data_IF_823270221334
#
_entry.id   IF_823270221334
#
_cell.length_a   1.000
_cell.length_b   1.000
_cell.length_c   1.000
_cell.angle_alpha   90.00
_cell.angle_beta   90.00
_cell.angle_gamma   90.00
#
_symmetry.space_group_name_H-M   'P 1'
#
loop_
_entity.id
_entity.type
_entity.pdbx_description
1 polymer ?
#
# COMPACT_ATOMS: atom_id res chain seq x y z
N UNK A 1 12.37 95.10 -0.86
CA UNK A 1 11.33 95.53 -1.26
C UNK A 1 10.34 95.26 -2.50
N UNK A 2 8.92 94.82 -2.66
CA UNK A 2 8.16 94.28 -3.68
C UNK A 2 8.26 92.65 -4.35
N UNK A 3 7.58 92.10 -4.20
CA UNK A 3 6.71 91.44 -4.54
C UNK A 3 6.40 91.60 -6.26
N UNK A 4 6.58 90.84 -6.62
CA UNK A 4 5.21 89.73 -6.99
C UNK A 4 5.63 88.45 -7.65
N UNK A 5 4.75 87.54 -6.99
CA UNK A 5 4.55 85.50 -7.80
C UNK A 5 3.51 86.40 -9.34
N UNK A 6 3.97 85.15 -9.74
CA UNK A 6 3.00 84.18 -10.87
C UNK A 6 3.54 83.22 -11.88
N UNK A 7 3.73 82.51 -11.69
CA UNK A 7 3.81 81.43 -13.08
C UNK A 7 3.43 80.16 -12.82
N UNK A 8 2.09 79.98 -13.58
CA UNK A 8 1.38 78.87 -14.46
C UNK A 8 1.30 77.56 -13.89
N UNK A 9 0.52 77.12 -13.55
CA UNK A 9 0.31 75.28 -13.27
C UNK A 9 0.49 74.60 -14.44
N UNK A 10 0.87 73.48 -13.58
CA UNK A 10 1.43 72.63 -14.49
C UNK A 10 0.23 71.23 -13.36
N UNK A 11 -0.51 70.72 -14.58
CA UNK A 11 -1.60 69.67 -14.61
C UNK A 11 -0.75 68.29 -14.01
N UNK A 12 -0.52 67.83 -13.35
CA UNK A 12 0.13 66.28 -12.97
C UNK A 12 -0.83 65.04 -13.35
N UNK A 13 -0.89 65.09 -14.59
CA UNK A 13 -1.91 63.91 -14.60
C UNK A 13 -0.75 62.55 -13.65
N UNK A 14 -1.80 62.21 -12.84
CA UNK A 14 -2.05 60.68 -11.95
C UNK A 14 -2.16 59.46 -12.97
N UNK A 15 -1.73 58.94 -13.25
CA UNK A 15 -1.21 57.37 -14.22
C UNK A 15 -1.28 56.82 -12.77
N UNK A 16 -2.52 56.06 -12.90
CA UNK A 16 -3.13 54.89 -11.87
C UNK A 16 -2.48 53.72 -12.22
N UNK A 17 -1.57 53.42 -11.73
CA UNK A 17 -0.63 51.90 -12.25
C UNK A 17 -1.51 51.11 -11.34
N UNK A 18 -2.69 50.54 -11.51
CA UNK A 18 -3.15 49.10 -11.58
C UNK A 18 -2.16 48.04 -11.49
N UNK A 19 -1.68 47.87 -10.58
CA UNK A 19 -0.77 46.58 -9.88
C UNK A 19 -1.45 46.16 -9.36
N UNK A 20 -1.94 44.62 -10.43
CA UNK A 20 -2.69 43.28 -10.41
C UNK A 20 -1.54 42.58 -9.69
N UNK A 21 -1.65 42.47 -8.14
CA UNK A 21 -1.24 41.80 -7.13
C UNK A 21 -2.01 40.25 -7.80
N UNK A 22 -0.87 39.52 -8.06
CA UNK A 22 -1.40 37.67 -8.03
C UNK A 22 -2.68 37.26 -6.71
N UNK A 23 -3.52 36.95 -6.79
CA UNK A 23 -4.24 36.90 -5.84
C UNK A 23 -3.28 35.50 -5.33
N UNK A 24 -2.65 35.62 -3.91
CA UNK A 24 -1.67 34.87 -2.88
C UNK A 24 -3.59 34.32 -2.29
N UNK A 25 -3.46 33.43 -1.79
CA UNK A 25 -4.82 32.85 -1.63
C UNK A 25 -4.89 33.31 -0.06
N UNK A 26 -5.61 33.89 0.08
CA UNK A 26 -6.17 34.59 1.38
C UNK A 26 -5.97 33.51 2.17
N UNK A 27 -4.74 33.21 3.24
CA UNK A 27 -4.88 32.19 4.15
C UNK A 27 -5.61 33.23 5.56
N UNK A 28 -6.65 33.25 5.65
CA UNK A 28 -7.38 33.59 7.02
C UNK A 28 -8.68 32.68 7.11
N UNK A 29 -8.50 32.11 8.39
CA UNK A 29 -9.88 31.12 9.03
C UNK A 29 -9.85 29.73 8.92
N UNK A 30 -9.09 28.78 8.39
CA UNK A 30 -9.08 27.48 9.09
C UNK A 30 -7.08 27.79 9.17
N UNK A 31 -6.53 27.23 10.00
CA UNK A 31 -5.12 27.00 10.37
C UNK A 31 -4.76 25.38 9.59
N UNK A 32 -5.35 24.79 9.12
CA UNK A 32 -5.72 23.65 8.74
C UNK A 32 -6.19 23.77 7.35
N UNK A 33 -6.16 23.09 6.53
CA UNK A 33 -6.97 22.81 4.80
C UNK A 33 -8.18 21.76 5.32
N UNK A 34 -9.10 22.17 4.30
CA UNK A 34 -10.14 20.69 3.83
C UNK A 34 -9.41 20.13 3.07
N UNK A 35 -9.98 18.74 2.90
CA UNK A 35 -9.37 17.72 2.18
C UNK A 35 -9.13 18.20 0.87
N UNK A 36 -8.44 18.26 0.32
CA UNK A 36 -7.81 18.64 -1.00
C UNK A 36 -8.43 17.92 -2.27
N UNK A 37 -9.00 18.47 -3.66
CA UNK A 37 -9.16 17.99 -4.57
C UNK A 37 -7.96 17.56 -5.24
N UNK A 38 -7.78 16.68 -5.74
CA UNK A 38 -6.83 16.00 -6.70
C UNK A 38 -7.23 15.06 -8.04
N UNK A 39 -6.67 15.81 -8.66
CA UNK A 39 -6.79 15.11 -10.29
C UNK A 39 -6.50 13.82 -10.34
N UNK A 40 -6.87 12.92 -11.61
CA UNK A 40 -6.44 11.58 -11.37
C UNK A 40 -5.11 11.60 -12.21
N UNK A 41 -4.80 12.39 -13.51
CA UNK A 41 -3.64 12.50 -13.95
C UNK A 41 -2.47 12.74 -13.38
N UNK A 42 -2.38 13.73 -12.06
CA UNK A 42 -1.53 13.66 -11.34
C UNK A 42 -1.06 12.34 -10.64
N UNK A 43 -1.97 11.40 -10.44
CA UNK A 43 -1.79 10.46 -9.27
C UNK A 43 -1.34 9.03 -10.03
N UNK A 44 -2.26 8.69 -11.39
CA UNK A 44 -2.41 7.57 -12.40
C UNK A 44 -1.73 7.69 -13.59
N UNK A 45 -0.89 6.74 -14.39
CA UNK A 45 -0.22 7.06 -15.26
C UNK A 45 -1.58 7.00 -16.61
N UNK A 46 -1.82 7.74 -18.37
CA UNK A 46 -3.01 7.11 -19.22
C UNK A 46 -3.35 5.91 -18.89
N UNK A 47 -2.29 4.04 -18.75
CA UNK A 47 -2.59 3.06 -18.56
C UNK A 47 -3.22 2.88 -17.77
N UNK A 48 -2.63 3.14 -16.51
CA UNK A 48 -3.62 3.28 -15.14
C UNK A 48 -4.98 3.63 -15.23
N UNK A 49 -5.10 4.76 -15.85
CA UNK A 49 -6.87 5.35 -15.92
C UNK A 49 -7.04 4.49 -17.20
N UNK A 50 -7.06 4.18 -18.34
CA UNK A 50 -8.39 3.22 -18.97
C UNK A 50 -7.43 2.63 -19.97
N UNK A 51 -7.80 1.44 -19.91
CA UNK A 51 -7.90 0.52 -21.37
C UNK A 51 -9.11 -0.01 -22.19
N UNK A 52 -8.77 -0.77 -23.19
CA UNK A 52 -9.91 -1.43 -23.53
C UNK A 52 -10.94 -2.36 -22.98
N UNK A 53 -10.51 -2.95 -21.69
CA UNK A 53 -11.18 -3.54 -20.50
C UNK A 53 -11.04 -3.05 -19.10
N UNK A 54 -10.93 -1.82 -18.57
CA UNK A 54 -11.28 -0.78 -17.81
C UNK A 54 -11.29 0.78 -17.61
N UNK A 55 -11.98 1.11 -16.77
CA UNK A 55 -11.95 2.95 -16.66
C UNK A 55 -12.43 2.96 -15.30
N UNK A 56 -11.39 4.14 -15.06
CA UNK A 56 -10.76 4.47 -13.40
C UNK A 56 -11.84 5.92 -13.85
N UNK A 57 -12.93 6.21 -12.84
CA UNK A 57 -13.64 7.57 -13.45
C UNK A 57 -12.44 8.85 -12.90
N UNK A 58 -12.91 10.11 -13.23
CA UNK A 58 -11.87 11.29 -13.00
C UNK A 58 -12.17 11.62 -11.49
N UNK A 59 -13.02 11.26 -10.53
CA UNK A 59 -13.39 12.02 -9.52
C UNK A 59 -12.92 11.08 -8.59
N UNK A 60 -11.84 11.58 -7.77
CA UNK A 60 -11.09 11.22 -6.62
C UNK A 60 -11.83 11.19 -5.38
N UNK A 61 -11.75 10.37 -4.39
CA UNK A 61 -12.87 10.69 -3.16
C UNK A 61 -11.69 10.82 -2.19
N UNK A 62 -10.93 11.27 -1.49
CA UNK A 62 -10.31 11.58 -0.35
C UNK A 62 -10.96 11.28 1.00
N UNK A 63 -10.42 9.75 1.30
CA UNK A 63 -10.92 9.68 2.91
C UNK A 63 -9.71 9.47 3.49
N UNK A 64 -9.32 10.29 4.49
CA UNK A 64 -8.46 10.32 5.11
C UNK A 64 -7.16 10.83 4.07
N UNK A 65 -5.75 9.88 4.60
CA UNK A 65 -4.81 9.91 4.16
C UNK A 65 -4.86 9.23 2.57
N UNK A 66 -6.12 8.24 2.73
CA UNK A 66 -6.03 7.16 1.28
C UNK A 66 -6.71 8.18 0.09
N UNK A 67 -6.50 7.45 -1.20
CA UNK A 67 -7.63 7.67 -1.93
C UNK A 67 -8.74 6.56 -1.99
N UNK A 68 -9.86 7.00 -2.51
CA UNK A 68 -10.71 6.06 -2.75
C UNK A 68 -11.09 5.97 -4.45
N UNK A 69 -11.05 4.88 -5.03
CA UNK A 69 -11.31 5.04 -6.58
C UNK A 69 -12.44 4.30 -6.84
N UNK A 70 -13.14 4.58 -8.13
CA UNK A 70 -14.44 3.71 -8.67
C UNK A 70 -13.47 3.37 -10.04
N UNK A 71 -13.15 2.22 -10.16
CA UNK A 71 -12.93 1.17 -11.11
C UNK A 71 -13.84 0.43 -12.18
N UNK A 72 -14.13 0.55 -13.06
CA UNK A 72 -15.56 0.10 -14.39
C UNK A 72 -14.51 -1.10 -15.06
N UNK A 73 -15.22 -1.99 -15.49
CA UNK A 73 -14.71 -2.81 -16.02
C UNK A 73 -16.09 -3.92 -16.98
N UNK A 74 -15.95 -4.60 -17.68
CA UNK A 74 -16.64 -5.65 -18.50
C UNK A 74 -17.23 -6.42 -17.45
N UNK A 75 -16.30 -6.88 -16.03
CA UNK A 75 -17.10 -7.48 -15.37
C UNK A 75 -17.61 -6.84 -13.95
N UNK A 76 -17.76 -5.48 -13.86
CA UNK A 76 -18.22 -4.60 -13.21
C UNK A 76 -17.70 -3.51 -12.53
N UNK A 77 -18.37 -3.04 -11.78
CA UNK A 77 -17.52 -1.71 -11.03
C UNK A 77 -17.30 -1.92 -9.80
N UNK A 78 -15.80 -1.52 -9.20
CA UNK A 78 -15.34 -2.10 -7.96
C UNK A 78 -15.13 -0.44 -7.45
N UNK A 79 -15.37 -0.42 -5.83
CA UNK A 79 -14.67 0.75 -5.08
C UNK A 79 -13.79 -0.03 -4.11
N UNK A 80 -12.34 0.79 -5.18
CA UNK A 80 -11.24 0.71 -4.53
C UNK A 80 -10.36 1.68 -3.96
N UNK A 81 -9.79 1.14 -2.71
CA UNK A 81 -9.37 2.27 -1.81
C UNK A 81 -7.54 2.01 -1.88
N UNK A 82 -7.09 2.48 -1.85
CA UNK A 82 -5.51 3.36 -2.28
C UNK A 82 -5.09 3.02 -3.64
N UNK A 83 -4.05 3.73 -4.00
CA UNK A 83 -3.53 3.86 -4.95
C UNK A 83 -2.48 2.69 -5.11
N UNK A 84 -2.18 1.84 -4.10
CA UNK A 84 -1.83 0.60 -4.09
C UNK A 84 -2.86 -0.51 -4.58
N UNK A 85 -3.39 -0.59 -4.33
CA UNK A 85 -5.01 -1.53 -4.57
C UNK A 85 -5.84 -1.23 -6.07
N UNK A 86 -5.88 0.22 -6.33
CA UNK A 86 -6.22 0.58 -7.70
C UNK A 86 -4.94 -0.43 -8.83
N UNK A 87 -3.60 -0.28 -8.65
CA UNK A 87 -3.06 -0.91 -9.15
C UNK A 87 -2.99 -2.47 -9.40
N UNK A 88 -2.83 -3.19 -8.22
CA UNK A 88 -3.07 -4.53 -8.25
C UNK A 88 -4.62 -4.58 -8.87
N UNK A 89 -5.52 -3.84 -8.46
CA UNK A 89 -7.10 -4.67 -9.09
C UNK A 89 -7.14 -4.60 -10.90
N UNK A 90 -6.13 -3.39 -11.41
CA UNK A 90 -6.08 -2.85 -12.28
C UNK A 90 -5.16 -4.39 -13.51
N UNK A 91 -4.47 -4.91 -13.03
CA UNK A 91 -3.48 -5.83 -12.77
C UNK A 91 -4.17 -7.01 -12.68
N UNK A 92 -5.04 -7.13 -11.96
CA UNK A 92 -6.20 -8.71 -12.03
C UNK A 92 -7.23 -8.51 -13.12
N UNK A 93 -7.74 -7.57 -13.42
CA UNK A 93 -8.91 -7.35 -14.36
C UNK A 93 -8.13 -7.19 -15.76
N UNK A 94 -6.90 -6.64 -15.91
CA UNK A 94 -6.41 -7.04 -17.62
C UNK A 94 -6.09 -8.27 -17.39
N UNK A 95 -5.44 -9.04 -16.41
CA UNK A 95 -4.90 -10.16 -16.84
C UNK A 95 -6.37 -11.75 -17.40
N UNK A 96 -7.11 -11.15 -16.17
CA UNK A 96 -8.47 -11.75 -16.31
C UNK A 96 -8.68 -11.46 -18.12
N UNK A 97 -9.11 -10.76 -18.36
CA UNK A 97 -9.27 -10.17 -19.63
C UNK A 97 -8.69 -10.88 -21.07
N UNK A 98 -7.12 -10.58 -20.86
CA UNK A 98 -6.18 -11.27 -21.75
C UNK A 98 -6.00 -12.52 -22.07
N UNK A 99 -6.56 -13.15 -20.45
CA UNK A 99 -6.49 -15.11 -20.38
C UNK A 99 -7.51 -15.57 -21.19
N UNK A 100 -8.84 -15.04 -20.87
CA UNK A 100 -9.79 -15.50 -22.11
C UNK A 100 -10.02 -15.02 -23.09
N UNK A 101 -9.87 -13.92 -23.65
CA UNK A 101 -9.10 -13.75 -24.91
C UNK A 101 -8.13 -14.96 -25.50
N UNK A 102 -7.03 -15.22 -24.95
CA UNK A 102 -6.25 -15.76 -25.39
C UNK A 102 -6.93 -17.28 -25.40
N UNK A 103 -7.60 -17.95 -24.73
CA UNK A 103 -8.35 -18.90 -24.29
C UNK A 103 -9.31 -19.24 -25.71
N UNK A 104 -9.85 -17.93 -25.91
CA UNK A 104 -11.08 -17.85 -27.55
C UNK A 104 -10.39 -18.74 -28.39
N UNK A 105 -9.12 -18.23 -28.54
CA UNK A 105 -8.48 -18.99 -29.28
C UNK A 105 -8.01 -20.25 -29.64
N UNK A 106 -7.82 -20.67 -28.68
CA UNK A 106 -7.28 -22.43 -28.39
C UNK A 106 -7.99 -22.84 -27.29
N UNK A 107 -8.99 -22.96 -26.66
CA UNK A 107 -10.08 -23.80 -26.19
C UNK A 107 -11.53 -22.56 -26.36
N UNK A 108 -12.36 -22.40 -26.81
CA UNK A 108 -13.50 -21.86 -27.34
C UNK A 108 -14.34 -22.78 -25.89
N UNK A 109 -14.61 -23.50 -25.61
CA UNK A 109 -15.49 -24.20 -24.26
C UNK A 109 -15.00 -23.86 -23.09
N UNK A 110 -13.70 -23.76 -22.77
CA UNK A 110 -13.41 -22.86 -21.57
C UNK A 110 -13.08 -21.77 -21.35
N UNK A 111 -13.11 -20.81 -22.32
CA UNK A 111 -13.37 -19.47 -22.75
C UNK A 111 -14.91 -19.14 -21.89
N UNK A 112 -15.51 -20.14 -23.16
CA UNK A 112 -17.11 -19.54 -22.51
C UNK A 112 -17.34 -20.01 -21.49
N UNK A 113 -16.97 -21.30 -20.59
CA UNK A 113 -16.71 -21.29 -19.07
C UNK A 113 -16.32 -20.11 -18.12
N UNK A 114 -15.37 -19.24 -18.43
CA UNK A 114 -14.54 -18.70 -17.58
C UNK A 114 -15.29 -17.44 -17.79
N UNK A 115 -15.83 -16.79 -18.88
CA UNK A 115 -17.23 -15.84 -18.97
C UNK A 115 -18.66 -16.44 -18.41
N UNK A 116 -18.54 -17.58 -18.30
CA UNK A 116 -19.78 -17.88 -17.56
C UNK A 116 -19.86 -17.28 -15.75
N UNK A 117 -18.51 -18.11 -15.65
CA UNK A 117 -18.21 -18.04 -13.99
C UNK A 117 -18.46 -16.63 -13.78
N UNK A 118 -17.41 -15.66 -14.14
CA UNK A 118 -17.48 -14.27 -14.11
C UNK A 118 -18.14 -13.42 -14.17
N UNK A 119 -19.69 -13.51 -15.23
CA UNK A 119 -21.21 -13.38 -15.12
C UNK A 119 -21.65 -13.38 -14.01
N UNK A 120 -21.69 -14.66 -13.73
CA UNK A 120 -22.67 -15.59 -12.50
C UNK A 120 -22.87 -15.13 -11.38
N UNK A 121 -21.50 -14.15 -10.96
CA UNK A 121 -21.07 -13.35 -9.60
C UNK A 121 -21.72 -11.58 -10.08
N UNK A 122 -22.06 -11.10 -10.91
CA UNK A 122 -22.73 -10.23 -11.00
C UNK A 122 -23.83 -9.73 -10.68
N UNK A 123 -24.68 -10.32 -9.58
CA UNK A 123 -25.92 -10.61 -9.41
C UNK A 123 -25.77 -8.93 -7.80
N UNK A 124 -26.31 -7.98 -8.51
CA UNK A 124 -26.77 -6.89 -7.36
C UNK A 124 -25.35 -6.25 -6.88
N UNK A 125 -24.79 -4.62 -7.28
CA UNK A 125 -24.62 -3.56 -5.73
C UNK A 125 -22.98 -3.54 -7.20
N UNK A 126 -22.87 -2.38 -6.55
CA UNK A 126 -21.44 -1.77 -6.57
C UNK A 126 -20.21 -3.49 -5.64
N UNK A 127 -19.15 -4.16 -6.58
CA UNK A 127 -18.55 -5.54 -5.48
C UNK A 127 -17.31 -4.22 -5.08
N UNK A 128 -17.97 -4.05 -3.53
CA UNK A 128 -16.96 -3.55 -2.90
C UNK A 128 -15.69 -4.74 -2.69
N UNK A 129 -14.70 -4.47 -2.80
CA UNK A 129 -13.62 -5.93 -3.20
C UNK A 129 -12.89 -5.83 -2.17
N UNK A 130 -13.56 -4.99 -1.30
CA UNK A 130 -12.45 -4.97 0.07
C UNK A 130 -13.58 -4.33 1.33
N UNK A 131 -13.66 -5.20 2.32
CA UNK A 131 -14.46 -4.21 3.85
C UNK A 131 -14.76 -2.56 3.49
N UNK A 132 -15.46 -2.26 3.60
CA UNK A 132 -15.59 -0.53 3.58
C UNK A 132 -15.04 0.16 4.95
N UNK A 133 -13.62 1.60 4.50
CA UNK A 133 -13.01 1.75 5.33
C UNK A 133 -13.91 2.25 6.25
N UNK A 134 -13.28 1.93 7.68
CA UNK A 134 -14.34 2.80 8.92
C UNK A 134 -14.01 4.43 8.45
N UNK A 135 -14.11 5.22 8.16
CA UNK A 135 -13.68 6.51 8.52
C UNK A 135 -12.96 7.24 9.24
N UNK A 136 -13.48 6.65 10.77
CA UNK A 136 -12.06 7.46 11.50
C UNK A 136 -10.86 6.11 11.72
N UNK A 137 -10.86 5.46 10.44
CA UNK A 137 -9.57 4.58 10.57
C UNK A 137 -8.83 5.05 9.05
N UNK A 138 -8.89 6.40 8.42
CA UNK A 138 -8.22 6.60 7.52
C UNK A 138 -7.17 7.76 8.17
N UNK A 139 -7.22 8.13 8.70
CA UNK A 139 -6.80 9.24 9.41
C UNK A 139 -5.18 9.02 9.88
N UNK A 140 -4.33 9.77 10.27
CA UNK A 140 -2.91 9.67 9.95
C UNK A 140 -2.48 8.90 11.60
N UNK A 141 -3.08 8.88 12.34
CA UNK A 141 -3.81 8.09 13.24
C UNK A 141 -3.73 6.38 13.39
N UNK A 142 -3.82 5.90 12.59
CA UNK A 142 -3.96 4.43 11.88
C UNK A 142 -2.50 4.16 12.08
N UNK A 143 -1.42 4.98 11.31
CA UNK A 143 -0.12 4.82 11.78
C UNK A 143 1.01 5.32 12.87
N UNK A 144 0.51 5.77 13.74
CA UNK A 144 0.65 6.53 14.78
C UNK A 144 0.77 5.48 16.26
N UNK A 145 1.61 4.86 16.28
CA UNK A 145 1.89 3.60 17.06
C UNK A 145 2.04 4.82 18.69
N UNK A 146 1.20 4.40 19.05
CA UNK A 146 0.26 4.34 20.44
C UNK A 146 0.72 3.27 21.40
N UNK A 147 1.57 2.41 20.77
CA UNK A 147 2.10 1.45 21.34
C UNK A 147 3.82 0.99 22.26
N UNK A 148 4.05 1.91 22.65
CA UNK A 148 5.46 2.53 23.14
C UNK A 148 4.70 1.98 24.52
N UNK A 149 5.27 1.22 25.17
CA UNK A 149 4.96 0.51 26.76
C UNK A 149 4.29 -0.48 26.34
N UNK A 150 3.63 -1.31 25.38
CA UNK A 150 2.35 -2.27 25.38
C UNK A 150 3.10 -3.12 25.14
N UNK A 151 2.53 -4.03 25.98
CA UNK A 151 2.96 -5.56 25.80
C UNK A 151 2.51 -6.59 24.46
N UNK A 152 2.81 -7.41 23.98
CA UNK A 152 2.80 -7.98 23.03
C UNK A 152 1.41 -8.65 23.21
N UNK A 153 0.92 -9.05 24.51
CA UNK A 153 -0.09 -9.36 24.60
C UNK A 153 -1.46 -8.78 24.49
N UNK A 154 -1.30 -7.45 24.97
CA UNK A 154 -1.84 -6.66 24.50
C UNK A 154 -2.42 -6.27 23.36
N UNK A 155 -1.29 -6.19 22.47
CA UNK A 155 -1.60 -5.87 21.17
C UNK A 155 -2.25 -7.17 20.13
N UNK A 156 -2.52 -7.91 20.78
CA UNK A 156 -2.62 -9.48 20.37
C UNK A 156 -4.40 -9.31 21.14
N UNK A 157 -4.68 -9.28 22.16
CA UNK A 157 -5.98 -9.01 22.70
C UNK A 157 -6.71 -7.91 21.29
N UNK A 158 -6.20 -6.63 21.14
CA UNK A 158 -6.93 -5.88 20.60
C UNK A 158 -7.01 -6.51 18.92
N UNK A 159 -6.36 -7.31 18.21
CA UNK A 159 -6.59 -7.75 17.06
C UNK A 159 -7.92 -8.91 17.45
N UNK A 160 -8.31 -9.41 18.76
CA UNK A 160 -9.60 -9.98 19.12
C UNK A 160 -9.57 -9.99 20.34
N UNK A 161 -10.77 -9.48 21.21
CA UNK A 161 -11.08 -10.56 22.67
C UNK A 161 -11.84 -11.48 22.64
N UNK A 162 -12.48 -12.09 21.99
CA UNK A 162 -13.71 -13.36 21.56
C UNK A 162 -12.72 -14.60 21.32
N UNK A 163 -11.41 -15.06 21.40
CA UNK A 163 -10.72 -16.04 20.59
C UNK A 163 -9.57 -16.72 21.42
N UNK A 164 -9.25 -16.24 22.49
CA UNK A 164 -8.27 -17.40 23.19
C UNK A 164 -8.10 -18.69 22.63
N UNK A 165 -7.09 -18.48 22.08
CA UNK A 165 -5.90 -20.10 21.70
C UNK A 165 -5.56 -21.02 22.44
N UNK A 166 -6.74 -22.29 22.26
CA UNK A 166 -6.22 -23.14 23.54
C UNK A 166 -5.15 -23.76 22.73
N UNK A 167 -3.85 -24.26 23.16
CA UNK A 167 -2.61 -24.63 23.10
C UNK A 167 -3.06 -26.32 22.44
N UNK A 168 -2.52 -26.92 21.43
CA UNK A 168 -2.06 -28.10 21.20
C UNK A 168 -1.61 -29.41 22.34
N UNK A 169 -1.94 -30.10 22.34
CA UNK A 169 -1.16 -31.67 23.29
C UNK A 169 0.09 -31.66 23.07
N UNK A 170 0.77 -31.06 21.62
CA UNK A 170 2.28 -30.99 20.81
C UNK A 170 3.07 -29.75 21.47
N UNK A 171 2.27 -28.91 22.20
CA UNK A 171 3.01 -27.62 22.87
C UNK A 171 2.50 -26.48 21.31
N UNK A 172 2.15 -26.86 20.08
CA UNK A 172 2.01 -26.12 19.09
C UNK A 172 0.49 -25.51 18.92
N UNK A 173 0.83 -24.69 18.39
CA UNK A 173 -0.42 -23.43 18.53
C UNK A 173 -0.93 -24.28 16.82
N UNK A 174 -2.17 -24.59 17.09
CA UNK A 174 -3.36 -25.32 15.75
C UNK A 174 -3.22 -23.30 15.26
N UNK A 175 -3.09 -24.48 13.82
CA UNK A 175 -3.08 -23.09 12.64
C UNK A 175 -4.85 -23.02 12.26
N UNK A 176 -5.43 -22.61 12.76
CA UNK A 176 -6.66 -22.21 12.23
C UNK A 176 -6.58 -21.38 10.72
N UNK A 177 -7.26 -21.82 10.58
CA UNK A 177 -7.52 -21.42 9.01
C UNK A 177 -7.29 -19.93 8.73
N UNK A 178 -6.80 -19.07 8.48
CA UNK A 178 -6.85 -18.18 8.10
C UNK A 178 -7.84 -17.04 6.85
N UNK A 179 -8.21 -16.33 6.96
CA UNK A 179 -9.56 -16.34 5.91
C UNK A 179 -8.74 -16.25 4.66
N UNK A 180 -7.40 -16.24 4.10
CA UNK A 180 -6.64 -16.70 2.75
C UNK A 180 -6.71 -18.02 2.66
N UNK A 181 -6.60 -18.71 3.66
CA UNK A 181 -6.46 -20.93 3.98
C UNK A 181 -7.75 -21.10 3.24
N UNK A 182 -8.95 -20.80 3.68
CA UNK A 182 -10.22 -21.27 3.16
C UNK A 182 -10.27 -21.03 1.53
N UNK A 183 -9.88 -20.12 0.89
CA UNK A 183 -9.65 -19.79 -0.72
C UNK A 183 -8.75 -21.14 -1.14
N UNK A 184 -8.03 -21.61 -0.60
CA UNK A 184 -7.62 -22.73 -1.20
C UNK A 184 -8.55 -24.33 -1.28
N UNK A 185 -8.33 -25.31 -2.17
CA UNK A 185 -9.35 -26.15 -2.52
C UNK A 185 -8.42 -27.24 -1.65
N UNK A 186 -9.44 -28.00 -0.84
CA UNK A 186 -8.80 -29.26 0.41
C UNK A 186 -8.21 -29.77 -0.17
N UNK A 187 -8.34 -30.23 -1.69
CA UNK A 187 -7.91 -31.46 -2.41
C UNK A 187 -6.25 -30.60 -2.84
N UNK A 188 -5.11 -31.26 -2.29
CA UNK A 188 -4.08 -30.83 -2.45
C UNK A 188 -3.53 -30.16 -3.56
N UNK A 189 -3.82 -31.59 -5.23
CA UNK A 189 -3.16 -31.64 -6.44
C UNK A 189 -4.38 -30.76 -6.90
N UNK A 190 -5.42 -30.26 -6.73
CA UNK A 190 -6.28 -28.90 -7.35
C UNK A 190 -5.48 -27.69 -6.70
N UNK A 191 -4.73 -27.63 -5.27
CA UNK A 191 -4.35 -26.06 -4.35
C UNK A 191 -3.12 -26.13 -5.27
N UNK A 192 -2.46 -27.28 -5.84
CA UNK A 192 -1.07 -27.59 -6.24
C UNK A 192 -1.69 -26.93 -7.94
N UNK A 193 -2.31 -27.42 -8.65
CA UNK A 193 -2.80 -26.16 -9.75
C UNK A 193 -3.32 -25.27 -9.43
N UNK A 194 -3.89 -24.89 -8.60
CA UNK A 194 -4.25 -23.26 -8.62
C UNK A 194 -3.10 -22.20 -8.39
N UNK A 195 -1.91 -22.62 -7.86
CA UNK A 195 -0.35 -22.07 -7.72
C UNK A 195 -0.12 -22.51 -8.48
N UNK A 196 -0.17 -23.14 -9.60
CA UNK A 196 1.08 -23.23 -11.03
C UNK A 196 0.22 -22.30 -11.88
N UNK A 197 -0.78 -21.94 -11.49
CA UNK A 197 -2.08 -21.17 -12.99
C UNK A 197 -1.65 -19.80 -12.63
N UNK A 198 -1.63 -19.66 -10.86
CA UNK A 198 -1.54 -18.56 -10.71
C UNK A 198 -0.29 -17.43 -11.01
N UNK A 199 0.55 -18.24 -9.99
CA UNK A 199 1.85 -18.31 -11.27
C UNK A 199 2.61 -17.99 -12.72
N UNK A 200 1.82 -19.11 -13.43
CA UNK A 200 1.59 -18.34 -15.04
C UNK A 200 0.88 -17.41 -15.33
N UNK A 201 -0.34 -17.27 -14.82
CA UNK A 201 -0.92 -15.91 -15.42
C UNK A 201 -0.24 -14.12 -14.03
N UNK A 202 0.69 -14.64 -13.61
CA UNK A 202 1.21 -13.60 -12.46
C UNK A 202 -0.23 -12.99 -11.88
N UNK A 203 -1.29 -13.81 -11.01
CA UNK A 203 -1.68 -13.65 -10.77
C UNK A 203 -1.53 -13.71 -8.78
N UNK A 204 -2.13 -13.26 -8.09
CA UNK A 204 -2.07 -13.74 -6.21
C UNK A 204 -2.91 -14.51 -5.93
N UNK A 205 -2.61 -16.04 -5.56
CA UNK A 205 -3.52 -17.22 -5.53
C UNK A 205 -4.57 -16.37 -4.05
N UNK A 206 -3.76 -15.58 -3.08
CA UNK A 206 -4.42 -15.31 -2.10
C UNK A 206 -4.92 -13.77 -2.35
N UNK A 207 -5.13 -13.62 -3.48
CA UNK A 207 -6.35 -12.27 -3.75
C UNK A 207 -7.65 -11.84 -3.35
N UNK A 208 -7.74 -10.94 -3.08
CA UNK A 208 -9.22 -10.81 -2.39
C UNK A 208 -10.53 -10.92 -3.43
N UNK A 209 -10.09 -10.21 -4.79
CA UNK A 209 -10.93 -10.80 -5.63
C UNK A 209 -11.63 -11.76 -5.98
N UNK A 210 -12.31 -12.27 -5.69
CA UNK A 210 -13.84 -12.88 -5.67
C UNK A 210 -13.50 -13.65 -7.13
N UNK A 211 -13.62 -12.99 -7.90
CA UNK A 211 -13.18 -12.91 -10.00
C UNK A 211 -11.95 -13.99 -9.97
N UNK A 212 -10.76 -13.12 -9.35
CA UNK A 212 -9.61 -13.51 -9.60
C UNK A 212 -9.54 -15.46 -8.96
N UNK A 213 -10.29 -15.49 -7.75
CA UNK A 213 -10.44 -16.87 -6.86
C UNK A 213 -11.39 -17.91 -8.05
N UNK A 214 -12.87 -17.62 -8.10
CA UNK A 214 -13.03 -18.51 -9.25
C UNK A 214 -12.33 -18.72 -10.50
N UNK A 215 -11.89 -17.64 -11.40
CA UNK A 215 -11.46 -17.86 -12.38
C UNK A 215 -10.22 -19.20 -12.17
N UNK A 216 -9.19 -18.72 -11.16
CA UNK A 216 -8.03 -19.90 -10.80
C UNK A 216 -8.68 -20.89 -10.45
N UNK A 217 -9.99 -21.18 -9.69
CA UNK A 217 -10.10 -22.27 -9.23
C UNK A 217 -10.94 -23.40 -10.43
N UNK A 218 -11.42 -22.36 -11.85
CA UNK A 218 -11.70 -23.00 -13.20
C UNK A 218 -11.03 -23.05 -13.54
N UNK A 219 -9.53 -22.64 -13.64
CA UNK A 219 -8.61 -23.32 -15.07
C UNK A 219 -7.99 -24.65 -13.75
N UNK A 220 -7.73 -23.91 -12.46
CA UNK A 220 -7.27 -25.52 -11.40
C UNK A 220 -7.75 -26.71 -12.15
N UNK A 221 -9.19 -27.14 -11.83
CA UNK A 221 -9.78 -27.85 -12.23
C UNK A 221 -10.22 -28.10 -13.60
N UNK A 222 -10.34 -27.56 -14.64
CA UNK A 222 -9.43 -27.84 -15.81
C UNK A 222 -8.40 -28.50 -15.99
N UNK A 223 -7.57 -28.10 -15.63
CA UNK A 223 -5.95 -28.87 -15.52
C UNK A 223 -6.03 -30.01 -14.60
N UNK A 224 -6.88 -29.94 -13.86
CA UNK A 224 -7.05 -31.65 -12.80
C UNK A 224 -7.68 -32.72 -13.59
N UNK A 225 -8.34 -32.19 -14.72
CA UNK A 225 -9.13 -32.73 -15.47
C UNK A 225 -8.79 -33.34 -16.61
N UNK A 226 -7.51 -33.00 -16.97
CA UNK A 226 -6.41 -33.35 -17.48
C UNK A 226 -6.08 -32.21 -19.47
N UNK A 227 -6.86 -31.19 -18.95
CA UNK A 227 -6.56 -29.92 -19.99
C UNK A 227 -5.28 -29.30 -19.83
N UNK A 228 -3.81 -29.69 -20.03
CA UNK A 228 -2.70 -29.34 -19.51
C UNK A 228 -2.35 -27.77 -19.67
N UNK A 229 -2.93 -27.60 -20.95
CA UNK A 229 -3.16 -25.93 -21.09
C UNK A 229 -3.97 -24.59 -20.70
N UNK A 230 -4.65 -25.37 -19.59
CA UNK A 230 -5.06 -24.49 -18.60
C UNK A 230 -4.36 -23.72 -17.68
N UNK A 231 -4.64 -22.56 -18.08
CA UNK A 231 -3.55 -21.22 -17.15
C UNK A 231 -2.43 -21.19 -18.22
N UNK A 232 -1.93 -21.79 -19.67
CA UNK A 232 -0.90 -21.33 -20.22
C UNK A 232 -1.53 -20.32 -21.57
N UNK A 233 -2.01 -18.71 -20.70
CA UNK A 233 -2.25 -17.57 -21.49
C UNK A 233 -0.97 -17.21 -22.23
N UNK A 234 -0.78 -16.23 -23.15
CA UNK A 234 -0.02 -15.62 -23.60
C UNK A 234 -0.72 -13.96 -23.25
N UNK A 235 0.04 -13.98 -21.91
CA UNK A 235 -0.26 -12.46 -21.17
C UNK A 235 0.40 -11.51 -21.30
N UNK A 236 0.75 -10.21 -22.11
CA UNK A 236 1.32 -9.19 -21.66
C UNK A 236 1.02 -8.35 -20.64
N UNK A 237 2.07 -8.43 -19.50
CA UNK A 237 2.62 -8.32 -18.73
C UNK A 237 2.76 -6.49 -18.82
N UNK A 238 1.55 -5.56 -17.71
CA UNK A 238 1.99 -4.42 -17.94
C UNK A 238 2.90 -3.81 -17.49
N UNK A 239 3.59 -2.99 -17.86
CA UNK A 239 4.78 -1.86 -17.21
C UNK A 239 4.61 -1.92 -15.99
N UNK A 240 5.27 -2.44 -15.11
CA UNK A 240 5.27 -2.74 -13.78
C UNK A 240 4.94 -1.39 -12.79
N UNK A 241 4.07 -0.41 -12.65
CA UNK A 241 3.98 0.86 -12.39
C UNK A 241 5.06 1.04 -10.95
N UNK A 242 5.06 0.19 -9.97
CA UNK A 242 5.92 -0.24 -9.01
C UNK A 242 7.68 -0.15 -9.30
N UNK A 243 8.69 0.56 -8.64
CA UNK A 243 10.03 0.11 -8.50
C UNK A 243 10.05 -0.86 -7.70
N UNK A 244 11.04 -1.68 -8.25
CA UNK A 244 11.07 -2.89 -7.88
C UNK A 244 12.70 -3.12 -7.02
N UNK A 245 12.67 -3.67 -6.08
CA UNK A 245 14.16 -3.19 -4.50
C UNK A 245 15.25 -4.78 -5.14
N UNK A 246 16.53 -4.60 -5.34
CA UNK A 246 17.43 -5.51 -5.86
C UNK A 246 17.03 -5.98 -6.96
N UNK A 247 17.21 -5.24 -8.33
CA UNK A 247 16.68 -5.76 -9.38
C UNK A 247 15.91 -6.45 -9.13
N UNK A 248 14.78 -6.56 -8.95
CA UNK A 248 12.98 -7.71 -8.39
C UNK A 248 13.96 -8.94 -8.12
N UNK A 249 14.62 -9.22 -7.99
CA UNK A 249 15.20 -10.28 -7.10
C UNK A 249 13.97 -10.56 -5.98
N UNK A 250 13.55 -10.13 -4.87
CA UNK A 250 12.76 -10.66 -3.78
C UNK A 250 12.09 -10.47 -4.36
N UNK A 251 10.97 -9.96 -5.38
CA UNK A 251 9.59 -10.06 -5.50
C UNK A 251 9.66 -11.65 -6.33
N UNK A 252 10.91 -11.65 -7.34
CA UNK A 252 10.69 -13.47 -7.90
C UNK A 252 10.98 -14.28 -6.78
N UNK A 253 11.90 -13.91 -6.04
CA UNK A 253 11.86 -15.12 -4.90
C UNK A 253 10.46 -15.28 -3.87
N UNK A 254 10.12 -13.79 -3.82
CA UNK A 254 8.59 -14.30 -3.20
C UNK A 254 7.61 -15.00 -3.93
N UNK A 255 7.53 -14.48 -5.04
CA UNK A 255 5.96 -14.95 -6.37
C UNK A 255 6.59 -16.44 -6.15
N UNK A 256 8.10 -16.94 -6.78
CA UNK A 256 8.25 -18.15 -6.64
C UNK A 256 8.27 -19.22 -5.78
N UNK A 257 8.41 -18.61 -4.02
CA UNK A 257 8.05 -19.25 -2.91
C UNK A 257 6.53 -19.68 -2.74
N UNK A 258 5.79 -18.34 -2.94
CA UNK A 258 4.17 -18.52 -2.88
C UNK A 258 3.66 -19.77 -3.96
N UNK A 259 4.27 -19.56 -5.09
CA UNK A 259 3.78 -20.72 -6.23
C UNK A 259 4.26 -22.02 -5.59
N UNK A 260 5.70 -22.15 -5.23
CA UNK A 260 6.04 -23.83 -4.72
C UNK A 260 5.73 -23.89 -3.72
N UNK A 261 5.71 -23.54 -2.43
CA UNK A 261 5.06 -24.09 -1.00
C UNK A 261 3.95 -23.95 -0.51
N UNK A 262 3.43 -24.55 0.19
CA UNK A 262 2.24 -24.79 1.05
C UNK A 262 1.92 -23.48 1.99
N UNK A 263 1.11 -23.17 2.50
CA UNK A 263 0.93 -22.02 3.46
C UNK A 263 2.02 -22.57 4.86
N UNK A 264 2.10 -23.56 5.12
CA UNK A 264 2.88 -24.23 6.15
C UNK A 264 4.24 -24.17 5.92
N UNK A 265 4.65 -24.26 5.15
CA UNK A 265 5.98 -24.37 4.62
C UNK A 265 6.56 -22.76 4.37
N UNK A 266 5.44 -21.66 4.00
CA UNK A 266 5.48 -20.41 3.82
C UNK A 266 5.85 -20.11 5.34
N UNK A 267 4.97 -20.34 5.73
CA UNK A 267 4.83 -20.20 7.75
C UNK A 267 6.54 -20.54 8.50
N UNK A 268 6.65 -21.77 8.02
CA UNK A 268 8.03 -22.30 8.86
C UNK A 268 9.20 -21.65 8.41
N UNK A 269 9.14 -21.19 6.64
CA UNK A 269 9.82 -20.52 6.12
C UNK A 269 10.75 -19.42 6.98
N UNK A 270 9.13 -18.17 6.96
CA UNK A 270 9.10 -16.85 6.95
C UNK A 270 9.51 -17.02 9.02
N UNK A 271 9.10 -18.08 9.82
CA UNK A 271 9.34 -18.38 11.33
C UNK A 271 11.29 -18.58 11.30
N UNK A 272 11.51 -18.87 10.59
CA UNK A 272 13.00 -19.38 10.89
C UNK A 272 13.81 -18.11 10.22
N UNK A 273 13.12 -17.38 9.25
CA UNK A 273 13.71 -16.07 8.78
C UNK A 273 14.18 -15.05 10.04
N UNK A 274 12.83 -14.98 10.67
CA UNK A 274 12.65 -14.02 11.62
C UNK A 274 13.24 -14.52 12.78
N UNK A 275 13.45 -16.27 13.39
CA UNK A 275 14.69 -15.97 14.00
C UNK A 275 15.76 -15.50 14.21
N UNK A 276 16.01 -16.20 12.73
CA UNK A 276 17.29 -15.76 12.13
C UNK A 276 18.01 -14.73 12.51
N UNK A 277 17.24 -13.41 12.54
CA UNK A 277 17.05 -12.27 12.63
C UNK A 277 16.97 -11.58 14.08
N UNK A 278 16.93 -12.12 15.02
CA UNK A 278 16.73 -12.37 16.66
C UNK A 278 15.68 -11.71 16.36
N UNK A 279 14.34 -11.57 16.06
CA UNK A 279 13.32 -11.31 16.80
C UNK A 279 12.45 -11.98 17.68
N UNK A 280 11.84 -11.39 18.50
CA UNK A 280 11.60 -12.23 19.84
C UNK A 280 10.11 -13.34 19.05
N UNK A 281 10.58 -14.50 19.72
CA UNK A 281 9.17 -15.35 19.89
C UNK A 281 8.06 -14.86 19.59
N UNK A 282 7.64 -14.57 20.79
CA UNK A 282 6.04 -13.92 21.03
C UNK A 282 5.83 -13.00 19.92
N UNK A 283 6.64 -11.92 19.34
CA UNK A 283 6.18 -11.15 18.64
C UNK A 283 6.05 -11.94 16.57
N UNK A 284 7.31 -12.41 16.23
CA UNK A 284 7.34 -12.78 14.85
C UNK A 284 5.42 -14.40 14.96
N UNK A 285 5.42 -14.99 16.20
CA UNK A 285 4.15 -15.41 16.00
C UNK A 285 2.73 -14.99 15.96
N UNK A 286 2.74 -13.58 16.70
CA UNK A 286 1.74 -12.53 16.78
C UNK A 286 1.81 -12.21 15.34
N UNK A 287 2.67 -11.81 14.59
CA UNK A 287 2.81 -11.97 13.34
C UNK A 287 2.44 -12.70 12.54
N UNK A 288 2.83 -13.79 12.13
CA UNK A 288 2.60 -14.98 11.40
C UNK A 288 1.43 -16.00 11.76
N UNK A 289 0.61 -15.15 12.65
CA UNK A 289 -0.38 -15.65 12.69
C UNK A 289 -1.84 -14.66 12.92
N UNK A 290 -1.29 -13.47 12.46
CA UNK A 290 -1.68 -12.47 12.11
C UNK A 290 -2.87 -12.42 10.96
N UNK A 291 -4.09 -12.17 10.77
CA UNK A 291 -5.47 -12.62 10.12
C UNK A 291 -5.24 -11.86 9.23
N UNK A 292 -5.05 -10.13 8.90
CA UNK A 292 -4.99 -9.00 7.97
C UNK A 292 -3.85 -9.63 7.27
N UNK A 293 -2.90 -10.26 7.22
CA UNK A 293 -1.78 -10.67 6.17
C UNK A 293 -1.89 -11.99 5.36
N UNK A 294 -2.01 -11.99 4.57
CA UNK A 294 -1.97 -13.24 3.75
C UNK A 294 -0.50 -13.87 3.72
N UNK A 295 -0.33 -14.91 3.71
CA UNK A 295 1.00 -15.78 3.85
C UNK A 295 1.74 -14.89 3.12
N UNK A 296 1.64 -14.63 1.29
CA UNK A 296 2.35 -13.50 0.90
C UNK A 296 2.52 -12.10 0.95
N UNK A 297 1.66 -11.30 1.98
CA UNK A 297 2.24 -10.54 2.73
C UNK A 297 3.23 -10.51 3.87
N UNK A 298 3.02 -12.21 4.55
CA UNK A 298 4.04 -12.10 5.24
C UNK A 298 5.13 -13.07 4.86
N UNK A 299 4.94 -13.40 3.76
CA UNK A 299 6.49 -13.85 2.70
C UNK A 299 6.75 -12.75 2.54
N UNK A 300 6.63 -11.63 1.62
CA UNK A 300 7.03 -10.28 1.23
C UNK A 300 8.00 -9.18 2.34
N UNK A 301 6.65 -9.17 3.54
CA UNK A 301 7.30 -8.35 5.18
C UNK A 301 8.90 -8.63 5.30
N UNK A 302 8.97 -9.98 5.42
CA UNK A 302 9.57 -10.93 5.95
C UNK A 302 11.43 -11.11 4.94
N UNK A 303 10.83 -11.30 3.83
CA UNK A 303 11.95 -10.65 2.64
C UNK A 303 12.55 -9.37 2.39
N UNK A 304 11.89 -8.92 3.26
CA UNK A 304 12.59 -7.03 2.66
C UNK A 304 13.09 -6.87 4.53
N UNK A 305 12.43 -7.27 5.22
CA UNK A 305 13.22 -7.87 6.60
C UNK A 305 14.90 -8.54 6.61
N UNK A 306 14.77 -9.33 5.88
CA UNK A 306 15.92 -10.14 5.96
C UNK A 306 17.01 -9.58 4.73
N UNK A 307 16.25 -8.67 3.77
CA UNK A 307 17.41 -7.64 2.91
C UNK A 307 17.90 -6.58 4.13
N UNK A 308 17.14 -5.83 4.71
CA UNK A 308 17.47 -5.23 5.84
C UNK A 308 18.54 -5.75 6.91
N UNK A 309 19.38 -6.45 6.66
CA UNK A 309 20.37 -7.13 7.47
C UNK A 309 21.40 -6.23 7.59
N UNK A 310 21.90 -6.19 8.77
CA UNK A 310 22.74 -4.81 9.77
C UNK A 310 22.19 -3.81 9.85
N UNK A 311 20.38 -4.03 9.70
CA UNK A 311 19.88 -2.95 10.68
C UNK A 311 19.51 -3.33 12.06
N UNK A 312 19.62 -2.41 12.92
CA UNK A 312 19.15 -2.44 14.56
C UNK A 312 17.36 -2.87 14.63
N UNK A 313 17.43 -3.48 15.38
CA UNK A 313 15.32 -3.72 15.57
C UNK A 313 14.72 -3.60 14.77
N UNK A 314 15.05 -5.08 13.68
CA UNK A 314 14.23 -4.81 12.78
C UNK A 314 12.84 -5.80 12.81
N UNK A 315 12.25 -6.01 14.41
CA UNK A 315 11.24 -6.17 14.82
C UNK A 315 10.18 -5.56 14.98
N UNK A 316 10.51 -3.97 15.13
CA UNK A 316 10.04 -2.37 15.12
C UNK A 316 8.95 -2.69 13.92
N UNK A 317 9.14 -2.98 12.94
CA UNK A 317 8.59 -2.81 11.44
C UNK A 317 7.18 -4.03 12.04
N UNK A 318 7.17 -5.00 12.45
CA UNK A 318 6.50 -5.73 12.89
C UNK A 318 5.36 -5.72 13.64
N UNK A 319 6.00 -5.29 15.07
CA UNK A 319 5.36 -4.16 16.11
C UNK A 319 4.32 -3.41 15.68
N UNK A 320 4.56 -2.54 14.85
CA UNK A 320 3.56 -1.84 13.99
C UNK A 320 2.62 -2.48 13.45
N UNK A 321 3.15 -3.59 12.17
CA UNK A 321 2.23 -4.09 11.44
C UNK A 321 1.11 -4.84 11.98
N UNK A 322 1.53 -5.29 13.56
CA UNK A 322 -0.02 -5.96 14.37
C UNK A 322 -1.30 -4.61 14.74
N UNK A 323 -1.04 -3.64 14.24
CA UNK A 323 -2.06 -2.82 14.12
C UNK A 323 -2.98 -3.62 12.83
N UNK A 324 -2.79 -3.45 12.22
CA UNK A 324 -3.40 -4.18 10.61
C UNK A 324 -5.13 -4.50 11.16
N UNK A 325 -5.92 -3.71 10.66
CA UNK A 325 -7.37 -4.29 11.09
C UNK A 325 -7.66 -4.93 9.26
N UNK A 326 -7.40 -4.77 8.36
CA UNK A 326 -7.79 -5.55 6.95
C UNK A 326 -6.63 -5.55 6.21
N UNK A 327 -6.72 -5.52 4.78
CA UNK A 327 -5.88 -5.95 3.86
C UNK A 327 -5.12 -3.94 3.58
N UNK A 328 -6.15 -3.43 3.20
CA UNK A 328 -5.58 -2.53 3.28
C UNK A 328 -4.06 -1.95 4.14
N UNK A 329 -4.54 -2.38 5.16
CA UNK A 329 -3.50 -2.03 6.16
C UNK A 329 -2.22 -2.71 6.02
N UNK A 330 -2.65 -3.79 5.42
CA UNK A 330 -1.54 -5.39 5.57
C UNK A 330 -0.90 -4.69 4.09
N UNK A 331 -1.56 -4.56 2.80
CA UNK A 331 -1.01 -3.77 2.38
C UNK A 331 0.39 -2.26 2.17
N UNK A 332 -0.15 -1.49 2.78
CA UNK A 332 0.43 -0.26 3.50
C UNK A 332 1.90 -1.18 4.26
N UNK A 333 1.57 -1.94 5.17
CA UNK A 333 3.12 -2.02 5.81
C UNK A 333 3.86 -2.92 4.78
N UNK A 334 3.30 -4.07 3.97
CA UNK A 334 3.84 -4.42 3.16
C UNK A 334 4.92 -3.39 2.17
N UNK A 335 3.85 -2.04 1.54
CA UNK A 335 5.12 -1.24 0.92
C UNK A 335 5.66 -0.52 1.72
N UNK A 336 5.44 -0.01 3.00
CA UNK A 336 6.90 0.57 3.82
C UNK A 336 7.43 -0.37 4.51
N UNK A 337 7.59 -1.98 4.26
CA UNK A 337 8.86 -2.81 4.34
C UNK A 337 9.81 -2.36 2.68
N UNK A 338 9.18 -2.44 1.49
CA UNK A 338 9.82 -2.00 0.19
C UNK A 338 10.08 -0.72 0.32
N UNK A 339 9.78 0.24 0.90
CA UNK A 339 10.26 1.68 0.75
C UNK A 339 11.29 1.62 1.50
N UNK A 340 11.19 1.31 3.14
CA UNK A 340 13.20 0.67 3.64
C UNK A 340 13.76 -0.13 3.26
N UNK A 341 13.07 -0.96 2.07
CA UNK A 341 14.67 -1.92 1.45
C UNK A 341 14.38 -0.94 0.69
N UNK A 342 14.19 -0.19 -0.65
CA UNK A 342 14.56 0.57 -1.52
C UNK A 342 15.48 2.13 -1.03
N UNK A 343 15.05 2.47 -0.16
CA UNK A 343 16.16 3.59 0.46
C UNK A 343 17.42 2.86 1.07
N UNK A 344 17.07 2.04 1.53
CA UNK A 344 18.43 1.22 2.05
C UNK A 344 19.36 0.61 0.70
N UNK A 345 18.96 0.86 -0.09
CA UNK A 345 19.43 0.26 -1.35
C UNK A 345 20.12 1.70 -2.16
N UNK A 346 19.45 2.34 -2.07
CA UNK A 346 19.30 3.69 -3.04
C UNK A 346 19.97 5.17 -2.69
N UNK A 347 19.74 5.22 -1.39
CA UNK A 347 19.54 6.58 -0.69
C UNK A 347 20.71 6.51 0.20
N UNK A 348 20.44 5.58 1.30
CA UNK A 348 21.49 5.64 2.92
C UNK A 348 21.27 4.24 3.14
N UNK A 349 22.43 3.65 3.58
CA UNK A 349 22.26 2.57 4.58
C UNK A 349 21.63 2.33 5.68
N UNK A 350 20.52 1.93 6.23
CA UNK A 350 19.68 2.36 7.79
C UNK A 350 20.34 1.75 8.91
N UNK A 351 20.47 2.09 9.29
CA UNK A 351 21.37 1.56 10.57
C UNK A 351 20.58 1.17 11.56
N UNK A 352 18.90 1.55 11.80
CA UNK A 352 18.53 1.14 13.24
C UNK A 352 16.60 1.44 12.43
N UNK A 353 15.93 0.68 13.12
CA UNK A 353 14.07 1.34 13.09
C UNK A 353 13.80 1.11 14.13
N UNK A 354 13.68 2.43 14.50
CA UNK A 354 12.83 2.83 15.57
C UNK A 354 11.49 3.65 15.81
N UNK A 355 10.89 3.47 16.85
CA UNK A 355 9.19 3.82 16.85
C UNK A 355 9.59 5.24 17.66
N UNK A 356 9.97 6.24 16.66
CA UNK A 356 10.11 7.85 17.68
C UNK A 356 8.63 8.16 17.90
N UNK A 357 8.34 8.63 18.98
CA UNK A 357 6.94 8.54 19.69
C UNK A 357 6.24 7.80 18.66
N UNK A 358 5.43 8.44 17.88
CA UNK A 358 4.22 7.13 17.31
C UNK A 358 4.27 6.84 15.94
N UNK A 359 5.40 7.61 15.22
CA UNK A 359 5.88 6.77 14.04
C UNK A 359 6.94 5.86 13.70
N UNK A 360 6.55 5.01 12.79
CA UNK A 360 7.73 4.26 12.53
C UNK A 360 8.62 4.93 11.68
N UNK A 361 9.94 4.66 12.20
CA UNK A 361 11.18 5.38 11.65
C UNK A 361 12.04 4.92 11.03
N UNK A 362 12.61 4.98 10.19
CA UNK A 362 14.41 4.14 10.83
C UNK A 362 15.59 5.29 11.00
N UNK A 363 16.68 5.09 11.02
CA UNK A 363 17.50 6.23 11.46
C UNK A 363 19.30 5.47 10.08
N UNK A 364 19.49 6.23 9.79
CA UNK A 364 20.49 6.12 8.80
C UNK A 364 22.27 6.19 9.58
N UNK A 365 23.11 5.95 8.93
CA UNK A 365 24.42 6.16 9.04
C UNK A 365 25.25 7.24 9.38
N UNK A 366 24.56 8.19 8.57
CA UNK A 366 24.10 9.92 8.46
C UNK A 366 24.03 10.25 9.55
N UNK A 367 23.41 9.93 10.59
CA UNK A 367 22.53 10.13 11.85
C UNK A 367 20.76 11.02 10.77
N UNK A 368 20.82 10.35 10.03
CA UNK A 368 19.16 11.21 9.29
C UNK A 368 18.02 10.37 9.50
N UNK A 369 17.10 11.04 9.66
CA UNK A 369 15.71 10.49 10.48
C UNK A 369 14.65 10.21 9.34
N UNK A 370 14.76 9.18 9.02
CA UNK A 370 13.19 8.47 7.79
C UNK A 370 12.45 8.04 7.96
N UNK A 371 11.19 8.71 7.98
CA UNK A 371 9.89 8.60 8.18
C UNK A 371 9.29 8.21 6.99
N UNK A 372 8.89 6.55 6.67
CA UNK A 372 8.02 6.37 6.17
C UNK A 372 6.40 6.40 5.85
N UNK A 373 5.84 6.36 5.35
CA UNK A 373 4.71 6.97 5.19
C UNK A 373 3.78 5.90 4.02
N UNK A 374 3.14 4.92 3.55
CA UNK A 374 2.15 4.70 2.54
C UNK A 374 1.14 4.98 2.23
N UNK A 375 0.93 6.49 2.44
CA UNK A 375 -0.08 7.42 2.29
C UNK A 375 -0.42 7.38 0.99
N UNK A 376 -1.16 7.85 0.54
CA UNK A 376 -1.68 8.27 -0.95
C UNK A 376 -2.08 9.65 -1.01
N UNK A 377 -2.07 10.41 0.14
CA UNK A 377 -1.95 12.63 0.00
C UNK A 377 -1.78 12.10 2.03
N UNK A 378 -1.35 13.44 1.70
CA UNK A 378 -0.91 13.68 2.87
C UNK A 378 -1.40 15.25 3.04
N UNK A 379 -2.21 15.90 3.43
CA UNK A 379 -3.05 17.09 3.82
C UNK A 379 -2.81 17.77 4.89
N UNK A 380 -2.66 19.13 5.11
CA UNK A 380 -2.19 19.56 6.44
C UNK A 380 -3.84 19.64 7.33
N UNK A 381 -4.04 18.65 7.97
CA UNK A 381 -5.17 18.50 8.95
C UNK A 381 -4.69 18.83 10.42
N UNK A 382 -5.34 19.27 11.06
CA UNK A 382 -4.85 18.98 12.94
C UNK A 382 -4.00 17.71 13.13
N UNK A 383 -4.42 16.80 12.83
CA UNK A 383 -4.05 15.70 12.93
C UNK A 383 -2.54 15.74 12.62
N UNK A 384 -2.63 15.87 11.44
CA UNK A 384 -0.88 16.11 10.54
C UNK A 384 -0.32 16.88 11.07
N UNK A 385 -0.39 18.26 11.47
CA UNK A 385 0.33 18.95 12.19
C UNK A 385 0.93 18.68 13.43
N UNK A 386 0.14 18.06 14.50
CA UNK A 386 0.05 17.22 15.89
C UNK A 386 1.11 16.65 15.37
N UNK A 387 0.98 15.77 14.80
CA UNK A 387 2.07 14.57 14.21
C UNK A 387 3.46 15.01 14.00
N UNK A 388 3.45 15.76 12.88
CA UNK A 388 4.80 16.07 12.73
C UNK A 388 5.49 17.30 13.09
N UNK A 389 4.50 18.05 13.90
CA UNK A 389 4.84 18.96 15.48
C UNK A 389 5.70 18.47 15.99
N UNK A 390 4.73 17.40 17.08
CA UNK A 390 5.88 16.13 17.57
C UNK A 390 7.14 15.83 16.97
N UNK A 391 6.73 15.26 15.91
CA UNK A 391 8.69 14.52 15.16
C UNK A 391 9.30 15.37 14.95
N UNK A 392 9.09 16.77 14.49
CA UNK A 392 10.07 18.27 14.41
C UNK A 392 10.78 17.92 15.79
N UNK A 393 10.19 18.40 16.88
CA UNK A 393 10.59 18.67 18.47
C UNK A 393 11.88 16.92 18.57
N UNK A 394 10.77 15.84 18.63
CA UNK A 394 11.76 14.75 19.04
C UNK A 394 12.81 14.97 18.02
N UNK A 395 13.30 15.23 16.37
CA UNK A 395 14.15 14.94 16.07
C UNK A 395 15.32 16.07 16.14
N UNK A 396 14.91 17.53 16.50
CA UNK A 396 15.36 18.80 17.28
C UNK A 396 16.43 18.00 18.45
N UNK A 397 15.70 17.06 19.55
CA UNK A 397 15.99 16.59 21.15
C UNK A 397 17.29 15.48 20.45
N UNK A 398 16.76 15.16 19.81
CA UNK A 398 17.89 13.86 19.04
C UNK A 398 19.19 13.93 18.32
N UNK A 399 19.01 15.69 17.98
CA UNK A 399 20.00 15.91 17.09
C UNK A 399 19.88 15.31 15.74
N UNK A 400 19.13 14.95 14.66
CA UNK A 400 19.30 14.37 13.71
C UNK A 400 20.02 15.12 12.68
N UNK A 401 20.27 14.75 11.88
CA UNK A 401 21.15 15.51 10.54
C UNK A 401 20.42 16.17 10.02
N UNK A 402 19.39 15.37 9.09
CA UNK A 402 18.35 15.45 8.18
C UNK A 402 17.09 14.73 8.81
N UNK A 403 16.34 15.01 8.29
CA UNK A 403 14.65 14.63 8.70
C UNK A 403 14.08 14.37 6.99
N UNK A 404 13.60 13.15 6.66
CA UNK A 404 13.54 12.66 5.41
C UNK A 404 11.95 12.04 5.17
N UNK A 405 10.79 12.77 4.23
CA UNK A 405 9.55 12.13 4.71
C UNK A 405 9.27 11.17 2.93
N UNK A 406 9.08 9.70 3.19
CA UNK A 406 9.42 9.12 2.08
C UNK A 406 7.73 8.76 2.03
N UNK A 407 6.94 9.20 0.92
CA UNK A 407 5.32 8.80 0.94
C UNK A 407 5.20 7.96 -0.69
N UNK A 408 4.07 7.23 -0.56
CA UNK A 408 3.57 6.56 -1.58
C UNK A 408 3.13 7.48 -2.48
N UNK A 409 2.24 8.57 -1.95
CA UNK A 409 1.53 8.91 -3.18
C UNK A 409 2.21 10.56 -2.98
N UNK A 410 1.03 11.57 -2.53
CA UNK A 410 1.27 13.35 -3.11
C UNK A 410 1.07 13.87 -1.37
N UNK A 411 2.11 15.08 -1.54
CA UNK A 411 1.86 16.07 -0.15
C UNK A 411 0.91 17.43 -0.92
N UNK A 412 -0.02 17.64 -0.20
CA UNK A 412 -0.42 19.08 -0.73
C UNK A 412 0.10 20.15 -0.89
N UNK A 413 0.33 21.38 -1.43
CA UNK A 413 0.87 22.49 -1.35
C UNK A 413 0.72 23.20 0.05
N UNK A 414 -0.03 23.28 0.75
CA UNK A 414 0.00 23.64 1.73
C UNK A 414 0.72 22.99 2.77
N UNK A 415 0.54 21.63 3.11
CA UNK A 415 1.56 20.53 3.83
C UNK A 415 2.56 20.62 3.42
N UNK A 416 3.12 20.76 2.09
CA UNK A 416 4.38 21.03 2.03
C UNK A 416 5.18 22.28 2.08
N UNK A 417 4.88 23.49 2.16
CA UNK A 417 5.10 24.66 3.10
C UNK A 417 5.15 24.73 4.33
N UNK A 418 4.30 23.46 5.06
CA UNK A 418 4.46 23.68 6.57
C UNK A 418 5.47 22.68 6.64
N UNK A 419 5.97 21.74 6.12
CA UNK A 419 6.84 20.19 6.50
C UNK A 419 8.18 21.04 6.23
N UNK A 420 8.17 21.82 4.99
CA UNK A 420 9.66 22.53 4.54
C UNK A 420 9.48 23.20 5.47
N UNK A 421 8.99 24.24 6.41
CA UNK A 421 9.43 25.35 7.37
C UNK A 421 9.78 24.46 8.86
N UNK A 422 9.52 22.87 9.02
CA UNK A 422 10.14 22.35 9.61
C UNK A 422 11.05 21.18 9.33
N UNK A 423 11.78 21.42 8.25
CA UNK A 423 13.45 20.85 7.74
C UNK A 423 12.82 19.54 7.60
N UNK A 424 11.73 18.95 6.79
CA UNK A 424 11.41 18.27 5.80
C UNK A 424 11.76 17.84 4.80
N UNK A 425 12.84 16.86 4.23
CA UNK A 425 13.10 16.68 2.49
C UNK A 425 11.83 15.78 2.60
N UNK A 426 10.87 16.50 1.37
CA UNK A 426 10.06 15.61 1.46
C UNK A 426 10.46 14.48 0.02
N UNK A 427 9.73 13.11 -0.31
CA UNK A 427 10.22 12.21 -1.45
C UNK A 427 8.91 11.70 -1.99
N UNK A 428 7.84 11.98 -2.73
CA UNK A 428 6.98 11.84 -3.00
C UNK A 428 6.62 10.49 -4.11
N UNK A 429 5.92 9.74 -4.52
CA UNK A 429 5.95 9.03 -5.48
C UNK A 429 6.59 7.78 -5.56
N UNK A 430 6.98 7.43 -4.02
CA UNK A 430 8.55 7.09 -3.73
C UNK A 430 8.58 5.48 -4.43
N UNK A 431 7.38 4.79 -4.44
CA UNK A 431 7.87 3.64 -5.13
C UNK A 431 6.68 3.61 -6.60
N UNK A 432 6.75 4.55 -7.07
CA UNK A 432 6.10 4.45 -8.51
C UNK A 432 7.16 5.05 -9.77
N UNK A 433 6.95 4.72 -10.35
CA UNK A 433 7.66 4.57 -11.77
C UNK A 433 7.06 5.88 -12.47
N UNK A 434 8.05 6.59 -12.34
CA UNK A 434 7.50 7.79 -13.75
C UNK A 434 6.94 7.20 -14.86
#
# INVERSE_FOLDING_TARGET
MNWTATSKGLAALCLFAWLAVPARAQLTADAHEQPPHVELDQILTETLMQSGVHRVEDTIRVKGTLFEFTVESDHGRYDVPSIPMVILRIHEIRTLAQAVDAFQRENLKLAAELRGVMRAGSGSGVDILTSPLDPGSADISRYVNNNVGRSIEELRKRSDPKKQRTLGPDGRFGIEKNMYESWLPDDPILAAHKRAVALQLNLDIYSSNTRVQVFLDTLARARGGGNRNAGMAAIALPNKPEITVDRGRIEFAVRTAVARKTVRELYIQNQAALEAMGIEPDLYHAFLSHRAFSPRHKTEITAYLVYLEGTANRGALLRAALRASDEISALGYTRMARMLAYYHQTTERLTGLVSGGSVLMATTAGNNMVIVLPFDLLWWSTDTDRVFSSLAKFADQKGFALRELLLVGIVSEATRVQLEERKFLLREKYLLRR
#
